data_IF_391955369322
#
_entry.id   IF_391955369322
#
_cell.length_a   1.000
_cell.length_b   1.000
_cell.length_c   1.000
_cell.angle_alpha   90.00
_cell.angle_beta   90.00
_cell.angle_gamma   90.00
#
_symmetry.space_group_name_H-M   'P 1'
#
loop_
_entity.id
_entity.type
_entity.pdbx_description
1 polymer ?
#
# COMPACT_ATOMS: atom_id res chain seq x y z
N UNK A 1 7.51 4.56 2.99
CA UNK A 1 6.40 4.29 2.11
C UNK A 1 7.19 3.81 0.69
N UNK A 2 6.43 3.28 -0.36
CA UNK A 2 6.80 3.20 -1.22
C UNK A 2 8.08 1.72 -1.37
N UNK A 3 7.62 0.26 -0.44
CA UNK A 3 7.91 -0.63 -0.43
C UNK A 3 9.41 -0.75 0.76
N UNK A 4 10.13 0.21 1.06
CA UNK A 4 11.17 0.61 1.72
C UNK A 4 11.08 -0.77 2.74
N UNK A 5 10.19 -1.09 3.11
CA UNK A 5 10.28 -2.15 4.38
C UNK A 5 10.40 -3.90 3.93
N UNK A 6 10.19 -3.70 2.44
CA UNK A 6 10.23 -4.88 1.64
C UNK A 6 12.00 -4.96 1.05
N UNK A 7 12.37 -4.03 0.91
CA UNK A 7 13.46 -3.72 1.05
C UNK A 7 15.20 -3.87 1.43
N UNK A 8 14.70 -3.86 2.95
CA UNK A 8 15.56 -3.66 4.29
C UNK A 8 16.01 -4.57 4.09
N UNK A 9 17.43 -4.67 5.17
CA UNK A 9 18.21 -5.83 4.99
C UNK A 9 17.83 -6.82 6.56
N UNK A 10 17.27 -6.41 7.72
CA UNK A 10 16.94 -6.77 8.23
C UNK A 10 15.50 -6.96 8.25
N UNK A 11 14.28 -8.63 8.65
CA UNK A 11 13.06 -9.01 8.39
C UNK A 11 12.92 -8.32 7.25
N UNK A 12 12.65 -8.42 6.05
CA UNK A 12 12.41 -7.74 4.98
C UNK A 12 10.34 -8.17 5.75
N UNK A 13 9.84 -7.15 4.74
CA UNK A 13 8.19 -7.60 4.82
C UNK A 13 8.29 -8.58 3.45
N UNK A 14 7.07 -9.66 3.71
CA UNK A 14 6.92 -10.38 2.22
C UNK A 14 5.46 -10.16 1.97
N UNK A 15 4.75 -8.90 2.34
CA UNK A 15 3.01 -8.72 2.07
C UNK A 15 2.98 -7.50 1.51
N UNK A 16 1.70 -7.04 0.49
CA UNK A 16 1.60 -6.05 0.57
C UNK A 16 0.92 -5.45 1.14
N UNK A 17 0.13 -5.89 1.91
CA UNK A 17 -0.67 -5.36 3.59
C UNK A 17 -0.78 -6.16 4.53
N UNK A 18 -1.07 -5.43 5.85
CA UNK A 18 -1.70 -6.61 6.81
C UNK A 18 -2.96 -7.30 6.66
N UNK A 19 -3.14 -8.45 6.74
CA UNK A 19 -4.29 -8.93 6.27
C UNK A 19 -4.17 -10.33 7.70
N UNK A 20 -4.13 -10.19 8.74
CA UNK A 20 -3.95 -11.35 10.10
C UNK A 20 -5.19 -11.97 10.17
N UNK A 21 -5.23 -13.17 10.76
CA UNK A 21 -6.39 -14.25 11.28
C UNK A 21 -7.61 -13.44 12.29
N UNK A 22 -6.84 -12.26 13.28
CA UNK A 22 -7.15 -11.46 13.83
C UNK A 22 -8.55 -10.71 13.42
N UNK A 23 -7.87 -10.10 11.86
CA UNK A 23 -8.49 -8.61 11.74
C UNK A 23 -9.53 -9.72 10.51
N UNK A 24 -9.47 -10.93 9.78
CA UNK A 24 -10.16 -11.45 9.22
C UNK A 24 -11.38 -11.86 10.27
N UNK A 25 -11.05 -12.74 11.37
CA UNK A 25 -12.25 -13.29 12.33
C UNK A 25 -13.11 -11.72 12.46
N UNK A 26 -12.98 -10.50 12.52
CA UNK A 26 -13.46 -9.46 13.38
C UNK A 26 -14.97 -9.01 11.80
N UNK A 27 -13.99 -9.60 10.79
CA UNK A 27 -15.17 -9.28 9.64
C UNK A 27 -16.66 -10.26 10.14
N UNK A 28 -16.78 -10.00 8.69
CA UNK A 28 -18.79 -11.01 8.87
C UNK A 28 -18.75 -12.27 8.60
N UNK A 29 -19.33 -13.60 8.77
CA UNK A 29 -18.98 -14.62 8.95
C UNK A 29 -18.59 -15.20 7.19
N UNK A 30 -18.91 -14.38 6.51
CA UNK A 30 -18.02 -14.95 5.20
C UNK A 30 -16.56 -14.80 5.10
N UNK A 31 -15.93 -14.16 5.97
CA UNK A 31 -14.44 -13.80 5.86
C UNK A 31 -14.42 -12.50 5.18
N UNK A 32 -13.72 -12.44 4.28
CA UNK A 32 -13.11 -11.70 3.43
C UNK A 32 -13.58 -11.75 1.95
N UNK A 33 -14.64 -12.43 1.52
CA UNK A 33 -15.17 -12.98 0.50
C UNK A 33 -16.69 -11.96 -0.16
N UNK A 34 -17.26 -11.05 1.15
CA UNK A 34 -18.78 -10.33 0.89
C UNK A 34 -17.94 -9.03 0.76
N UNK A 35 -18.07 -8.34 2.37
CA UNK A 35 -18.19 -6.75 1.89
C UNK A 35 -16.45 -6.61 1.91
N UNK A 36 -15.68 -6.97 2.43
CA UNK A 36 -13.95 -6.93 2.19
C UNK A 36 -13.56 -6.82 0.61
N UNK A 37 -13.94 -7.86 0.03
CA UNK A 37 -13.46 -8.30 -1.26
C UNK A 37 -13.91 -6.65 -2.45
N UNK A 38 -15.92 -6.83 -2.11
CA UNK A 38 -16.38 -6.02 -2.52
C UNK A 38 -15.42 -4.35 -2.80
N UNK A 39 -15.66 -3.94 -1.47
CA UNK A 39 -15.13 -3.10 -1.10
C UNK A 39 -13.68 -2.46 -1.84
N UNK A 40 -12.76 -3.67 -1.50
CA UNK A 40 -11.59 -4.02 -2.74
C UNK A 40 -12.01 -3.35 -3.80
N UNK A 41 -12.52 -4.33 -4.49
CA UNK A 41 -12.52 -3.93 -5.70
C UNK A 41 -12.93 -3.11 -6.01
N UNK A 42 -13.98 -2.02 -5.74
CA UNK A 42 -14.30 -1.08 -5.98
C UNK A 42 -13.83 0.33 -5.70
N UNK A 43 -12.66 0.02 -4.93
CA UNK A 43 -11.30 0.88 -4.76
C UNK A 43 -10.99 0.69 -5.15
N UNK A 44 -10.32 -0.54 -5.94
CA UNK A 44 -9.14 -0.55 -6.72
C UNK A 44 -9.52 0.07 -8.56
N UNK A 45 -11.10 -0.31 -8.42
CA UNK A 45 -11.91 0.50 -10.10
C UNK A 45 -11.50 1.87 -9.50
N UNK A 46 -11.86 2.62 -8.26
CA UNK A 46 -11.87 4.18 -8.53
C UNK A 46 -10.33 4.29 -8.61
N UNK A 47 -9.25 3.60 -8.01
CA UNK A 47 -7.83 4.24 -7.73
C UNK A 47 -7.32 4.21 -10.01
N UNK A 48 -7.67 2.82 -9.95
CA UNK A 48 -7.21 2.55 -11.74
C UNK A 48 -7.90 3.32 -12.68
N UNK A 49 -9.53 3.73 -12.43
CA UNK A 49 -9.83 4.95 -13.24
C UNK A 49 -9.22 6.40 -13.10
N UNK A 50 -8.84 6.54 -11.93
CA UNK A 50 -8.05 7.97 -11.57
C UNK A 50 -6.33 8.44 -11.52
N UNK A 51 -6.00 7.10 -12.22
CA UNK A 51 -4.60 6.87 -12.29
C UNK A 51 -4.30 8.29 -12.01
N UNK A 52 -4.19 9.13 -13.23
CA UNK A 52 -3.11 10.15 -14.10
C UNK A 52 -3.01 11.32 -12.40
N UNK A 53 -4.68 11.33 -12.07
CA UNK A 53 -4.38 12.61 -10.56
C UNK A 53 -3.54 11.76 -9.70
N UNK A 54 -3.99 10.39 -9.35
CA UNK A 54 -3.06 9.71 -8.15
C UNK A 54 -1.85 10.12 -8.22
N UNK A 55 -0.99 9.81 -9.74
CA UNK A 55 0.22 9.83 -10.22
C UNK A 55 1.13 11.16 -10.21
N UNK A 56 0.15 12.61 -10.15
CA UNK A 56 0.48 13.93 -10.05
C UNK A 56 0.64 14.04 -8.66
N UNK A 57 -0.06 13.39 -7.92
CA UNK A 57 0.08 14.39 -6.57
C UNK A 57 1.42 13.06 -6.16
N UNK A 58 1.71 11.72 -6.43
CA UNK A 58 2.96 10.89 -6.32
C UNK A 58 4.21 11.47 -6.76
N UNK A 59 4.32 11.98 -7.68
CA UNK A 59 5.04 12.73 -8.36
C UNK A 59 5.59 13.69 -7.38
N UNK A 60 4.88 14.66 -7.31
CA UNK A 60 5.30 15.63 -6.22
C UNK A 60 5.83 15.35 -5.55
N UNK A 61 5.65 14.52 -4.45
CA UNK A 61 6.41 13.79 -3.31
C UNK A 61 7.01 13.52 -3.34
N UNK A 62 7.99 12.31 -4.87
CA UNK A 62 8.93 12.03 -5.23
C UNK A 62 9.86 13.10 -5.89
N UNK A 63 9.49 13.96 -6.30
CA UNK A 63 10.46 15.05 -6.67
C UNK A 63 10.86 16.04 -5.79
N UNK A 64 9.80 16.53 -4.25
CA UNK A 64 9.83 17.41 -3.66
C UNK A 64 11.84 17.19 -2.86
N UNK A 65 12.44 17.48 -2.70
CA UNK A 65 13.94 17.87 -2.59
C UNK A 65 14.34 17.81 -1.08
N UNK A 66 13.19 18.05 -0.16
CA UNK A 66 13.12 17.90 1.19
C UNK A 66 12.79 16.21 1.72
N UNK A 67 11.93 15.35 1.12
CA UNK A 67 11.63 14.00 1.13
C UNK A 67 12.41 13.21 0.72
N UNK A 68 12.85 13.06 -0.44
CA UNK A 68 13.89 12.64 -1.38
C UNK A 68 15.26 11.62 -0.30
N UNK A 69 15.21 12.39 0.74
CA UNK A 69 16.29 11.98 1.68
C UNK A 69 16.25 10.43 2.32
N UNK A 70 15.24 10.08 2.65
CA UNK A 70 14.02 8.93 3.28
C UNK A 70 14.43 8.02 2.31
N UNK A 71 14.54 7.74 0.78
CA UNK A 71 14.56 6.76 -0.03
C UNK A 71 15.89 6.71 -0.17
N UNK A 72 17.07 7.90 -0.20
CA UNK A 72 18.28 7.51 -0.66
C UNK A 72 19.03 6.40 0.61
N UNK A 73 18.71 6.99 1.80
CA UNK A 73 19.36 6.11 3.03
C UNK A 73 19.18 4.39 3.15
N UNK A 74 18.10 4.05 2.03
CA UNK A 74 17.75 2.90 2.29
C UNK A 74 18.66 1.50 1.27
N UNK A 75 19.99 2.34 0.80
CA UNK A 75 20.77 2.18 -0.19
C UNK A 75 22.70 2.09 0.14
N UNK A 76 22.40 2.15 1.65
CA UNK A 76 23.65 2.19 1.88
C UNK A 76 23.99 0.93 3.21
#
# INVERSE_FOLDING_TARGET
>A
CFEVAVTRDKFPEKIPFRLTRMLINAMEVTGIEGIYRRTCESVMEVLHRHKDSVMAVLEAFVYDPLLNWRLIDAGR
#
